data_IF_107676329615
#
_entry.id   IF_107676329615
#
_cell.length_a   1.000
_cell.length_b   1.000
_cell.length_c   1.000
_cell.angle_alpha   90.00
_cell.angle_beta   90.00
_cell.angle_gamma   90.00
#
_symmetry.space_group_name_H-M   'P 1'
#
loop_
_entity.id
_entity.type
_entity.pdbx_description
1 polymer ?
#
# COMPACT_ATOMS: atom_id res chain seq x y z
N UNK A 1 15.47 3.74 -0.88
CA UNK A 1 15.84 5.21 -0.39
C UNK A 1 16.76 4.51 0.71
N UNK A 2 18.11 5.30 0.92
CA UNK A 2 19.60 5.35 1.82
C UNK A 2 19.14 6.82 2.22
N UNK A 3 18.85 6.70 3.73
CA UNK A 3 18.58 8.08 4.65
C UNK A 3 20.29 8.49 4.54
N UNK A 4 20.56 9.31 4.83
CA UNK A 4 22.00 10.32 4.89
C UNK A 4 22.57 10.29 6.11
N UNK A 5 21.70 10.22 7.30
CA UNK A 5 21.48 9.67 8.20
C UNK A 5 20.83 8.25 9.03
N UNK A 6 21.07 7.33 9.96
CA UNK A 6 20.26 6.67 10.77
C UNK A 6 19.62 7.12 11.94
N UNK A 7 17.91 6.80 11.48
CA UNK A 7 17.10 7.14 12.37
C UNK A 7 16.51 5.91 13.45
N UNK A 8 16.93 6.24 14.91
CA UNK A 8 16.29 5.26 16.11
C UNK A 8 14.54 5.95 16.11
N UNK A 9 13.72 4.84 15.66
CA UNK A 9 13.17 4.44 15.85
C UNK A 9 12.06 3.18 15.19
N UNK A 10 10.90 2.99 15.67
CA UNK A 10 10.34 1.28 15.57
C UNK A 10 10.22 1.21 13.66
N UNK A 11 10.61 0.41 13.31
CA UNK A 11 10.23 -0.09 12.23
C UNK A 11 8.92 -1.28 11.99
N UNK A 12 8.83 -1.20 10.87
CA UNK A 12 7.49 -1.86 10.42
C UNK A 12 7.88 -3.43 9.71
N UNK A 13 7.44 -4.52 10.14
CA UNK A 13 7.95 -5.85 9.50
C UNK A 13 7.30 -6.42 8.19
N UNK A 14 8.00 -6.83 7.21
CA UNK A 14 7.42 -6.74 5.77
C UNK A 14 6.94 -8.15 5.76
N UNK A 15 6.52 -8.10 4.80
CA UNK A 15 5.64 -9.55 4.52
C UNK A 15 6.49 -10.19 3.87
N UNK A 16 6.46 -11.99 3.58
CA UNK A 16 7.28 -12.94 3.09
C UNK A 16 6.19 -13.38 2.16
N UNK A 17 4.55 -13.51 2.46
CA UNK A 17 3.45 -13.43 1.97
C UNK A 17 2.52 -12.85 1.08
N UNK A 18 1.89 -12.56 0.12
CA UNK A 18 0.84 -11.82 -0.37
C UNK A 18 -0.50 -12.58 0.77
N UNK A 19 -1.25 -11.27 1.16
CA UNK A 19 -2.61 -11.56 1.53
C UNK A 19 -3.39 -12.68 1.08
N UNK A 20 -4.35 -13.29 1.82
CA UNK A 20 -5.24 -14.00 1.82
C UNK A 20 -6.65 -13.38 0.43
N UNK A 21 -6.60 -13.84 -1.12
CA UNK A 21 -7.83 -13.09 -1.33
C UNK A 21 -9.18 -13.25 -0.36
N UNK A 22 -9.57 -12.14 -0.37
CA UNK A 22 -11.46 -12.32 0.87
C UNK A 22 -10.70 -11.55 2.20
N UNK A 23 -9.27 -11.01 2.54
CA UNK A 23 -8.74 -10.75 3.92
C UNK A 23 -9.07 -9.08 3.69
N UNK A 24 -9.26 -8.79 5.16
CA UNK A 24 -9.53 -7.46 5.05
C UNK A 24 -7.89 -6.84 5.51
N UNK A 25 -7.59 -5.77 4.73
CA UNK A 25 -6.51 -5.36 5.14
C UNK A 25 -6.32 -3.33 5.86
N UNK A 26 -5.69 -3.18 6.07
CA UNK A 26 -5.59 -1.13 6.51
C UNK A 26 -4.43 -0.66 5.67
N UNK A 27 -5.18 0.48 4.81
CA UNK A 27 -4.35 1.23 3.75
C UNK A 27 -4.06 2.60 5.07
N UNK A 28 -3.13 3.37 4.68
CA UNK A 28 -2.72 4.84 5.29
C UNK A 28 -2.37 5.64 4.14
N UNK A 29 -2.84 6.69 4.55
CA UNK A 29 -2.36 7.62 3.95
C UNK A 29 -2.83 9.50 4.06
N UNK A 30 -2.57 10.21 3.08
CA UNK A 30 -2.78 11.58 3.47
C UNK A 30 -3.68 12.28 2.08
N UNK A 31 -3.93 11.16 0.83
CA UNK A 31 -4.48 11.58 -0.19
C UNK A 31 -5.99 12.56 0.04
N UNK A 32 -6.70 12.94 -1.44
CA UNK A 32 -7.47 13.73 -1.42
C UNK A 32 -8.83 12.80 -1.13
N UNK A 33 -9.69 13.18 -0.05
CA UNK A 33 -10.75 12.94 0.36
C UNK A 33 -12.13 12.95 -0.38
N UNK A 34 -11.90 13.79 -1.81
CA UNK A 34 -12.97 14.08 -3.06
C UNK A 34 -12.39 13.80 -3.98
N UNK A 35 -13.33 14.01 -5.59
CA UNK A 35 -12.44 13.77 -6.87
C UNK A 35 -12.34 15.02 -6.90
N UNK A 36 -13.11 16.07 -6.69
CA UNK A 36 -12.70 16.95 -7.18
C UNK A 36 -13.10 18.17 -6.46
N UNK A 37 -11.84 19.53 -6.38
CA UNK A 37 -12.31 20.58 -5.45
C UNK A 37 -11.77 20.93 -3.85
N UNK A 38 -10.87 19.90 -3.73
CA UNK A 38 -10.47 19.36 -2.43
C UNK A 38 -9.18 19.46 -2.31
N UNK A 39 -8.32 19.47 -1.60
CA UNK A 39 -6.80 19.24 -1.10
C UNK A 39 -6.75 17.80 -0.33
N UNK A 40 -5.39 17.64 -0.25
CA UNK A 40 -4.90 16.24 0.46
C UNK A 40 -4.86 16.46 1.79
N UNK A 41 -5.72 15.10 2.59
CA UNK A 41 -5.90 15.93 3.94
C UNK A 41 -4.99 15.90 4.69
N UNK A 42 -4.81 16.73 5.52
CA UNK A 42 -3.64 17.37 6.84
C UNK A 42 -3.97 16.92 7.81
N UNK A 43 -4.16 15.21 7.95
CA UNK A 43 -3.80 14.25 8.94
C UNK A 43 -4.03 13.50 7.99
N UNK A 44 -3.54 12.51 8.74
CA UNK A 44 -3.52 11.14 8.26
C UNK A 44 -4.99 10.18 8.86
N UNK A 45 -5.26 9.15 7.33
CA UNK A 45 -6.23 9.04 7.17
C UNK A 45 -5.88 7.16 7.23
N UNK A 46 -7.30 6.20 7.52
CA UNK A 46 -6.85 4.67 7.47
C UNK A 46 -8.24 4.45 6.99
N UNK A 47 -8.62 3.26 6.20
CA UNK A 47 -9.27 2.54 5.61
C UNK A 47 -9.39 0.95 5.47
N UNK A 48 -10.20 0.75 5.32
CA UNK A 48 -10.81 -0.67 5.22
C UNK A 48 -10.52 -1.25 4.45
N UNK A 49 -9.83 -2.46 3.48
CA UNK A 49 -10.18 -2.68 2.19
C UNK A 49 -9.90 -4.52 2.11
N UNK A 50 -10.54 -4.99 1.07
CA UNK A 50 -10.68 -6.37 0.97
C UNK A 50 -9.85 -6.82 -0.03
N UNK A 51 -9.10 -7.71 -0.22
CA UNK A 51 -8.19 -7.91 -1.29
C UNK A 51 -8.96 -8.84 -2.33
N UNK A 52 -8.99 -8.89 -3.35
CA UNK A 52 -9.57 -9.48 -4.56
C UNK A 52 -8.91 -10.01 -5.90
N UNK A 53 -7.43 -9.17 -5.71
CA UNK A 53 -5.95 -10.43 -6.51
C UNK A 53 -5.48 -10.62 -6.17
N UNK A 54 -4.46 -11.35 -6.34
CA UNK A 54 -2.60 -10.87 -6.17
C UNK A 54 -2.18 -10.87 -7.37
N UNK A 55 -2.66 -11.16 -8.22
CA UNK A 55 -2.37 -11.12 -9.50
C UNK A 55 -2.38 -9.93 -10.76
N UNK A 56 -2.87 -8.72 -10.06
CA UNK A 56 -2.63 -7.71 -10.65
C UNK A 56 -1.16 -6.67 -11.09
N UNK A 57 -1.92 -6.20 -11.48
CA UNK A 57 -0.18 -5.16 -12.15
C UNK A 57 -0.52 -3.70 -11.48
N UNK A 58 0.82 -3.39 -10.81
CA UNK A 58 1.33 -2.34 -10.63
C UNK A 58 1.25 -0.79 -12.48
N UNK A 59 1.35 0.16 -11.94
CA UNK A 59 1.63 1.14 -12.87
C UNK A 59 2.93 0.97 -14.09
N UNK A 60 3.81 0.01 -13.82
CA UNK A 60 5.07 -0.16 -14.02
C UNK A 60 5.56 -1.75 -14.77
N UNK A 61 3.74 -2.77 -14.50
CA UNK A 61 3.98 -3.93 -14.80
C UNK A 61 4.43 -5.08 -13.62
N UNK A 62 4.86 -4.54 -12.19
CA UNK A 62 5.33 -5.29 -11.30
C UNK A 62 3.85 -5.72 -10.49
N UNK A 63 3.90 -7.15 -10.33
CA UNK A 63 2.86 -7.98 -9.39
C UNK A 63 2.35 -7.06 -8.42
N UNK A 64 0.41 -6.67 -8.22
CA UNK A 64 0.22 -6.28 -7.58
C UNK A 64 -0.60 -6.68 -7.25
N UNK A 65 -1.28 -5.92 -5.01
CA UNK A 65 -2.48 -6.97 -4.85
C UNK A 65 -3.82 -5.66 -4.98
N UNK A 66 -4.73 -6.07 -5.51
CA UNK A 66 -6.06 -5.34 -5.76
C UNK A 66 -6.93 -5.50 -4.32
N UNK A 67 -7.07 -4.53 -4.34
CA UNK A 67 -8.30 -4.40 -3.53
C UNK A 67 -9.55 -3.46 -3.71
N UNK A 68 -10.42 -3.97 -3.14
CA UNK A 68 -11.66 -3.43 -2.75
C UNK A 68 -12.53 -2.68 -1.66
N UNK A 69 -12.92 -1.51 -1.77
CA UNK A 69 -12.99 -0.85 -0.68
C UNK A 69 -14.00 -1.21 0.26
N UNK A 70 -13.93 -1.16 1.46
CA UNK A 70 -14.92 -1.34 2.84
C UNK A 70 -15.22 -0.45 3.66
N UNK A 71 -14.32 0.12 4.27
CA UNK A 71 -14.63 1.78 4.73
C UNK A 71 -14.10 2.74 4.21
N UNK A 72 -13.09 2.72 3.21
CA UNK A 72 -12.65 4.17 2.36
C UNK A 72 -11.64 2.98 1.69
N UNK A 73 -11.14 3.75 0.28
CA UNK A 73 -10.37 3.69 -0.61
C UNK A 73 -9.38 4.51 -0.34
N UNK A 74 -8.00 3.71 -1.26
CA UNK A 74 -7.56 4.78 -1.80
C UNK A 74 -7.22 6.62 -2.80
N UNK A 75 -6.82 7.53 -2.63
CA UNK A 75 -7.04 8.44 -4.22
C UNK A 75 -5.78 9.29 -4.25
N UNK A 76 -5.67 10.29 -4.98
CA UNK A 76 -4.34 11.33 -5.52
C UNK A 76 -3.57 11.57 -3.99
N UNK A 77 -2.19 11.33 -3.97
CA UNK A 77 -1.86 11.61 -2.87
C UNK A 77 -1.42 10.55 -1.95
N UNK A 78 -2.15 9.49 -2.11
CA UNK A 78 -1.62 8.22 -1.55
C UNK A 78 -0.46 7.47 -1.70
N UNK A 79 0.20 7.59 -3.20
CA UNK A 79 1.08 6.29 -3.57
C UNK A 79 2.39 6.40 -2.85
N UNK A 80 2.84 5.55 -3.08
CA UNK A 80 3.68 5.33 -1.47
C UNK A 80 3.21 4.76 -0.92
N UNK A 81 2.40 4.75 -0.30
CA UNK A 81 1.62 4.79 1.24
C UNK A 81 1.32 3.38 1.34
N UNK A 82 1.18 2.71 2.41
CA UNK A 82 1.57 1.32 2.85
C UNK A 82 0.51 0.34 2.87
N UNK A 83 0.01 -0.64 2.60
CA UNK A 83 -1.16 -1.75 2.97
C UNK A 83 -0.80 -2.16 4.14
N UNK A 84 -1.49 -2.65 5.00
CA UNK A 84 -0.89 -4.02 5.97
C UNK A 84 -1.76 -4.30 6.00
N UNK A 85 -1.74 -5.83 6.56
CA UNK A 85 -2.32 -7.24 7.07
C UNK A 85 -1.46 -7.93 8.13
N UNK A 86 -2.29 -8.03 9.02
CA UNK A 86 -1.79 -8.73 10.46
C UNK A 86 -0.37 -8.28 11.16
N UNK A 87 -0.56 -7.03 11.17
CA UNK A 87 0.88 -5.75 11.28
C UNK A 87 2.00 -5.89 10.42
N UNK A 88 1.88 -6.76 9.61
CA UNK A 88 2.72 -7.00 8.23
C UNK A 88 2.53 -6.12 6.95
N UNK A 89 3.88 -5.34 6.69
CA UNK A 89 3.57 -4.21 4.90
C UNK A 89 3.67 -5.49 4.14
N UNK A 90 2.30 -5.56 3.25
CA UNK A 90 2.22 -6.49 2.36
C UNK A 90 2.20 -5.33 0.99
N UNK A 91 2.14 -4.28 1.06
CA UNK A 91 2.05 -3.52 -0.28
C UNK A 91 2.75 -1.91 -0.58
N UNK A 92 2.28 -1.77 -1.37
CA UNK A 92 2.90 -0.10 -1.59
C UNK A 92 1.87 0.55 -2.51
N UNK A 93 1.36 1.57 -2.38
CA UNK A 93 0.22 2.62 -3.59
C UNK A 93 0.65 2.71 -4.61
N UNK A 94 0.01 1.82 -5.57
CA UNK A 94 0.52 2.54 -6.82
C UNK A 94 -0.54 3.12 -7.85
N UNK A 95 -1.39 2.87 -7.74
CA UNK A 95 -2.90 2.57 -8.87
C UNK A 95 -3.96 2.93 -8.26
N UNK A 96 -5.02 3.79 -7.92
CA UNK A 96 -6.42 3.65 -7.63
C UNK A 96 -7.17 4.35 -8.49
N UNK A 97 -8.43 3.84 -8.46
CA UNK A 97 -9.37 5.22 -9.29
C UNK A 97 -10.43 5.94 -8.32
N UNK A 98 -10.31 5.83 -7.18
CA UNK A 98 -10.45 6.67 -6.01
C UNK A 98 -11.90 6.41 -5.58
N UNK A 99 -12.41 5.39 -6.24
CA UNK A 99 -14.12 5.18 -6.10
C UNK A 99 -13.83 3.30 -5.49
N UNK A 100 -13.33 2.32 -6.19
CA UNK A 100 -14.07 1.10 -6.10
C UNK A 100 -12.15 -0.12 -5.84
N UNK A 101 -11.41 0.21 -6.61
CA UNK A 101 -10.25 -0.32 -7.42
C UNK A 101 -9.06 0.50 -7.05
N UNK A 102 -8.00 -0.42 -5.71
CA UNK A 102 -6.70 -0.16 -6.11
C UNK A 102 -5.61 -0.80 -6.26
N UNK A 103 -4.59 -0.78 -6.73
CA UNK A 103 -3.54 -1.73 -6.95
C UNK A 103 -2.33 -1.18 -5.91
N UNK A 104 -1.45 -1.90 -5.31
CA UNK A 104 -0.54 -1.74 -4.47
C UNK A 104 0.54 -3.20 -4.71
N UNK A 105 1.55 -2.62 -5.44
CA UNK A 105 3.06 -2.92 -5.69
C UNK A 105 3.72 -4.18 -4.61
N UNK A 106 3.25 -5.40 -4.66
CA UNK A 106 3.13 -6.59 -3.86
C UNK A 106 4.83 -6.54 -3.21
N UNK A 107 4.73 -6.18 -1.81
CA UNK A 107 6.09 -6.46 -0.77
C UNK A 107 6.69 -7.73 -1.41
N UNK A 108 5.70 -8.80 -1.08
CA UNK A 108 6.16 -10.02 -0.90
C UNK A 108 6.82 -10.64 -2.37
N UNK A 109 6.39 -10.13 -3.67
CA UNK A 109 7.01 -10.68 -4.81
C UNK A 109 8.46 -9.80 -5.13
N UNK A 110 8.09 -8.55 -4.24
CA UNK A 110 9.93 -7.96 -4.07
C UNK A 110 10.64 -8.14 -3.28
N UNK A 111 10.26 -9.12 -2.28
CA UNK A 111 11.33 -9.71 -1.12
C UNK A 111 12.75 -9.79 -1.71
N UNK A 112 13.02 -10.51 -2.35
CA UNK A 112 14.67 -10.96 -2.65
C UNK A 112 15.07 -9.62 -3.38
N UNK A 113 14.51 -8.77 -3.95
CA UNK A 113 15.03 -7.75 -4.51
C UNK A 113 15.16 -6.68 -3.32
N UNK A 114 14.40 -6.70 -2.69
CA UNK A 114 14.51 -5.05 -0.74
C UNK A 114 15.69 -6.21 -0.19
N UNK A 115 15.44 -7.46 -0.38
CA UNK A 115 16.63 -8.17 0.66
C UNK A 115 18.24 -7.81 -0.04
N UNK A 116 18.19 -7.90 -1.53
CA UNK A 116 19.53 -7.57 -1.91
C UNK A 116 20.11 -6.49 -1.80
N UNK A 117 19.17 -5.44 -1.77
CA UNK A 117 19.19 -4.39 -1.76
C UNK A 117 19.60 -3.27 -0.50
N UNK A 118 18.91 -3.36 0.66
CA UNK A 118 18.44 -2.85 1.50
C UNK A 118 18.94 -3.67 3.14
N UNK A 119 19.42 -5.30 2.76
CA UNK A 119 19.34 -6.16 3.59
C UNK A 119 18.52 -6.27 5.02
N UNK A 120 17.09 -6.08 4.63
CA UNK A 120 15.96 -6.49 5.17
C UNK A 120 14.85 -7.51 4.85
#
# INVERSE_FOLDING_TARGET
>A
MRLSSPVTTSTVSLASTNPPIGSTNSIYGWGMTCYSGCSASSQLKTATVQVTSNSATDAYGGQAIRSSRISGNAWRGDSGGPQFYNGLQVGVASTADGVSIQNYGSVAFNRAWITSVAGV
#
